data_IF_457538952565
#
_entry.id   IF_457538952565
#
_cell.length_a   1.000
_cell.length_b   1.000
_cell.length_c   1.000
_cell.angle_alpha   90.00
_cell.angle_beta   90.00
_cell.angle_gamma   90.00
#
_symmetry.space_group_name_H-M   'P 1'
#
loop_
_entity.id
_entity.type
_entity.pdbx_description
1 polymer ?
#
# COMPACT_ATOMS: atom_id res chain seq x y z
N UNK A 1 -21.43 9.12 -14.82
CA UNK A 1 -20.63 9.68 -14.01
C UNK A 1 -19.64 9.17 -14.06
N UNK A 2 -18.22 9.61 -13.79
CA UNK A 2 -17.31 9.02 -13.04
C UNK A 2 -16.94 9.45 -11.39
N UNK A 3 -17.27 8.20 -10.87
CA UNK A 3 -16.84 8.63 -9.15
C UNK A 3 -15.54 8.16 -8.76
N UNK A 4 -14.59 8.74 -8.09
CA UNK A 4 -13.52 8.38 -7.82
C UNK A 4 -13.60 8.27 -6.27
N UNK A 5 -13.14 7.14 -5.69
CA UNK A 5 -13.05 6.94 -4.34
C UNK A 5 -11.52 6.38 -4.03
N UNK A 6 -10.84 7.26 -2.93
CA UNK A 6 -9.71 7.58 -2.45
C UNK A 6 -9.47 6.49 -1.31
N UNK A 7 -8.69 5.90 -1.73
CA UNK A 7 -8.24 4.24 -1.17
C UNK A 7 -6.88 4.59 -0.52
N UNK A 8 -6.29 6.01 -0.07
CA UNK A 8 -5.14 6.31 0.69
C UNK A 8 -5.23 6.57 1.77
N UNK A 9 -4.31 6.65 2.78
CA UNK A 9 -4.20 7.44 4.13
C UNK A 9 -3.76 8.32 3.81
N UNK A 10 -3.76 9.66 4.58
CA UNK A 10 -3.52 11.11 4.55
C UNK A 10 -2.25 10.48 5.18
N UNK A 11 -0.79 11.52 4.54
CA UNK A 11 0.34 11.51 4.89
C UNK A 11 0.25 12.57 6.46
N UNK A 12 0.13 12.01 7.85
CA UNK A 12 -0.08 13.32 8.67
C UNK A 12 0.94 12.86 10.23
N UNK A 13 1.24 14.52 10.34
CA UNK A 13 1.78 14.16 11.71
C UNK A 13 0.82 13.72 13.29
N UNK A 14 -0.54 13.75 12.68
CA UNK A 14 -1.51 13.28 13.84
C UNK A 14 -1.46 11.81 13.95
N UNK A 15 -1.64 10.89 14.64
CA UNK A 15 -1.71 9.57 15.03
C UNK A 15 -0.43 9.33 15.89
N UNK A 16 -0.51 7.68 16.43
CA UNK A 16 0.13 7.57 17.06
C UNK A 16 0.92 6.19 16.38
N UNK A 17 1.32 6.28 15.06
CA UNK A 17 1.83 5.13 14.04
C UNK A 17 3.60 4.92 14.94
N UNK A 18 4.23 3.63 14.99
CA UNK A 18 5.28 3.23 15.22
C UNK A 18 6.29 3.92 14.47
N UNK A 19 5.79 4.50 13.01
CA UNK A 19 6.74 5.24 12.26
C UNK A 19 6.00 6.67 12.17
N UNK A 20 6.11 7.55 12.13
CA UNK A 20 5.86 8.74 11.98
C UNK A 20 6.22 9.84 10.84
N UNK A 21 5.80 9.93 10.08
CA UNK A 21 5.85 11.10 8.94
C UNK A 21 6.67 12.45 9.62
N UNK A 22 7.48 13.11 9.21
CA UNK A 22 7.72 14.50 9.08
C UNK A 22 7.84 14.99 7.99
N UNK A 23 6.97 16.69 8.83
CA UNK A 23 6.40 17.31 7.55
C UNK A 23 6.92 19.06 8.22
N UNK A 24 7.95 19.41 7.33
CA UNK A 24 8.33 20.91 7.61
C UNK A 24 7.70 22.22 6.91
N UNK A 25 6.51 22.74 7.75
CA UNK A 25 5.13 23.69 6.59
C UNK A 25 6.60 24.90 6.85
N UNK A 26 6.20 25.25 5.55
CA UNK A 26 6.98 26.95 5.34
C UNK A 26 5.73 27.63 4.75
N UNK A 27 4.95 28.15 5.47
CA UNK A 27 3.77 29.30 4.97
C UNK A 27 4.48 30.34 4.31
N UNK A 28 3.15 31.34 3.84
CA UNK A 28 3.23 32.19 2.85
C UNK A 28 4.09 33.22 3.53
N UNK A 29 4.28 33.28 4.37
CA UNK A 29 4.47 34.67 5.28
C UNK A 29 6.20 33.94 6.02
N UNK A 30 6.53 32.71 5.74
CA UNK A 30 7.91 32.37 5.54
C UNK A 30 8.59 32.38 4.97
N UNK A 31 8.11 32.07 3.34
CA UNK A 31 9.00 31.75 2.35
C UNK A 31 9.86 33.12 1.79
N UNK A 32 9.09 34.09 2.22
CA UNK A 32 10.21 35.45 1.61
C UNK A 32 11.63 35.45 2.08
N UNK A 33 11.52 35.01 3.31
CA UNK A 33 13.32 35.09 4.03
C UNK A 33 13.93 34.15 3.60
N UNK A 34 13.40 32.75 3.00
CA UNK A 34 13.78 31.37 2.83
C UNK A 34 14.65 31.88 1.10
N UNK A 35 13.59 32.05 0.14
CA UNK A 35 13.78 32.37 -1.06
C UNK A 35 14.41 33.66 -1.66
N UNK A 36 14.19 34.45 -0.65
CA UNK A 36 14.76 35.97 -0.98
C UNK A 36 16.54 35.89 -1.44
N UNK A 37 17.47 35.09 -0.27
CA UNK A 37 19.06 34.88 -0.88
C UNK A 37 18.75 34.79 -2.19
N UNK A 38 18.12 32.64 -2.25
CA UNK A 38 18.21 32.19 -3.26
C UNK A 38 18.13 33.29 -4.83
N UNK A 39 17.04 34.21 -4.47
CA UNK A 39 17.40 34.65 -5.76
C UNK A 39 17.94 36.37 -5.82
N UNK A 40 18.82 36.20 -4.55
CA UNK A 40 19.59 38.01 -4.86
C UNK A 40 19.08 39.14 -4.63
N UNK A 41 17.65 39.01 -4.27
CA UNK A 41 16.51 40.10 -3.72
C UNK A 41 16.71 40.37 -2.03
N UNK A 42 15.60 41.20 -1.72
CA UNK A 42 15.38 40.88 0.04
C UNK A 42 13.83 40.83 0.15
N UNK A 43 13.90 40.21 1.64
CA UNK A 43 11.82 39.80 1.83
C UNK A 43 10.71 40.41 1.42
N UNK A 44 11.25 42.00 1.94
CA UNK A 44 10.70 43.16 2.02
C UNK A 44 10.13 43.17 0.45
N UNK A 45 10.62 42.47 -0.82
CA UNK A 45 10.44 43.35 -2.51
C UNK A 45 9.86 41.94 -2.63
N UNK A 46 9.23 40.81 -1.88
CA UNK A 46 7.94 40.38 -2.41
C UNK A 46 6.62 40.92 -2.46
N UNK A 47 5.69 40.56 -3.32
CA UNK A 47 4.79 41.41 -2.97
C UNK A 47 4.02 41.02 -1.88
N UNK A 48 3.34 42.26 -0.98
CA UNK A 48 2.32 42.01 0.12
C UNK A 48 2.81 40.96 0.94
N UNK A 49 4.14 40.74 1.13
CA UNK A 49 5.30 40.37 2.23
C UNK A 49 5.15 38.63 2.27
N UNK A 50 4.66 37.81 1.12
CA UNK A 50 4.13 36.74 0.60
C UNK A 50 4.86 36.32 -0.44
N UNK A 51 4.85 34.72 -0.29
CA UNK A 51 5.28 34.30 -1.44
C UNK A 51 4.75 32.58 -1.52
N UNK A 52 4.80 31.46 -2.21
CA UNK A 52 4.73 30.19 -2.07
C UNK A 52 4.70 29.41 -1.00
N UNK A 53 3.48 28.49 -0.35
CA UNK A 53 3.99 27.66 0.58
C UNK A 53 5.20 26.87 0.29
N UNK A 54 5.51 26.26 0.91
CA UNK A 54 6.17 24.55 0.77
C UNK A 54 6.84 23.49 1.87
N UNK A 55 6.32 22.70 1.71
CA UNK A 55 6.91 21.36 2.40
C UNK A 55 8.07 20.80 2.36
N UNK A 56 9.06 20.15 3.24
CA UNK A 56 10.02 19.53 3.32
C UNK A 56 9.11 17.95 4.10
N UNK A 57 9.25 17.00 3.07
CA UNK A 57 8.76 15.74 4.26
C UNK A 57 9.68 14.73 3.90
N UNK A 58 9.69 14.52 5.15
CA UNK A 58 10.85 12.69 5.49
C UNK A 58 9.68 11.46 5.46
N UNK A 59 9.79 10.96 4.76
CA UNK A 59 9.30 9.24 4.78
C UNK A 59 9.90 8.13 4.45
N UNK A 60 9.50 7.42 5.19
CA UNK A 60 10.18 6.13 4.74
C UNK A 60 9.30 5.50 3.52
N UNK A 61 9.91 4.59 2.37
CA UNK A 61 8.93 4.44 1.35
C UNK A 61 7.94 3.32 1.66
N UNK A 62 8.01 3.05 2.95
CA UNK A 62 6.94 1.72 3.35
C UNK A 62 5.83 2.59 3.95
N UNK A 63 5.78 4.31 4.28
CA UNK A 63 5.27 4.57 5.55
C UNK A 63 4.14 5.43 5.58
N UNK A 64 3.40 5.09 4.02
CA UNK A 64 2.00 5.31 4.19
C UNK A 64 1.45 4.44 3.33
N UNK A 65 0.00 4.50 2.54
CA UNK A 65 -0.55 3.78 1.38
C UNK A 65 0.80 3.98 0.48
N UNK A 66 0.84 2.82 0.20
CA UNK A 66 2.38 2.14 -0.96
C UNK A 66 2.34 1.17 -1.97
N UNK A 67 3.45 1.00 -2.85
CA UNK A 67 3.26 0.00 -3.79
C UNK A 67 4.98 -0.49 -3.62
N UNK A 68 4.66 -1.92 -2.84
CA UNK A 68 5.86 -2.50 -2.64
C UNK A 68 6.69 -3.48 -4.09
N UNK A 69 7.61 -3.39 -4.60
CA UNK A 69 8.24 -3.86 -5.68
C UNK A 69 8.51 -4.94 -5.31
N UNK A 70 9.26 -6.38 -5.48
CA UNK A 70 9.55 -7.24 -5.93
C UNK A 70 10.99 -7.11 -4.99
N UNK A 71 11.79 -6.14 -5.30
CA UNK A 71 13.34 -6.03 -4.74
C UNK A 71 12.75 -5.69 -2.99
N UNK A 72 11.76 -5.67 -2.60
CA UNK A 72 11.76 -5.25 -0.93
C UNK A 72 10.76 -6.77 -0.96
N UNK A 73 10.98 -7.98 -1.57
CA UNK A 73 10.74 -8.97 -1.13
C UNK A 73 11.93 -10.34 -1.12
N UNK A 74 12.69 -10.12 -1.95
CA UNK A 74 13.74 -10.33 -2.19
C UNK A 74 14.69 -10.14 -3.16
N UNK A 75 16.24 -10.11 -3.34
CA UNK A 75 16.88 -9.54 -4.12
C UNK A 75 16.43 -10.06 -5.64
N UNK A 76 16.21 -11.41 -5.72
CA UNK A 76 15.88 -11.85 -6.66
C UNK A 76 14.52 -12.90 -6.90
N UNK A 77 13.52 -13.06 -8.16
CA UNK A 77 12.58 -13.33 -8.26
C UNK A 77 12.77 -14.05 -9.76
N UNK A 78 11.83 -15.39 -9.93
CA UNK A 78 12.30 -16.41 -10.75
C UNK A 78 13.59 -16.24 -11.35
N UNK A 79 14.36 -16.36 -10.28
CA UNK A 79 15.83 -16.69 -11.40
C UNK A 79 16.56 -15.28 -11.47
N UNK A 80 15.48 -14.24 -11.42
CA UNK A 80 16.08 -13.06 -11.87
C UNK A 80 16.41 -12.14 -10.47
N UNK A 81 17.47 -11.21 -10.98
CA UNK A 81 17.01 -9.95 -10.35
C UNK A 81 15.42 -9.40 -9.74
N UNK A 82 15.62 -8.94 -8.90
CA UNK A 82 14.22 -8.01 -8.56
C UNK A 82 14.26 -7.18 -9.16
N UNK A 83 12.96 -6.21 -9.57
CA UNK A 83 12.45 -5.09 -9.97
C UNK A 83 12.57 -4.11 -8.39
N UNK A 84 13.46 -2.83 -9.00
CA UNK A 84 13.19 -1.62 -7.47
C UNK A 84 11.98 -1.11 -8.30
N UNK A 85 11.01 -0.15 -7.71
CA UNK A 85 10.22 0.51 -7.87
C UNK A 85 10.10 1.01 -8.78
N UNK A 86 10.93 2.05 -9.59
CA UNK A 86 11.17 2.66 -10.61
C UNK A 86 10.87 1.57 -12.00
N UNK A 87 11.39 0.22 -12.38
CA UNK A 87 11.17 -0.41 -13.04
C UNK A 87 10.00 -1.55 -13.09
N UNK A 88 9.04 -1.08 -12.28
CA UNK A 88 7.52 -1.81 -12.20
C UNK A 88 7.14 -1.31 -12.94
N UNK A 89 6.26 -2.37 -14.30
CA UNK A 89 5.39 -2.18 -15.05
C UNK A 89 4.22 -1.29 -14.87
N UNK A 90 3.98 -0.56 -15.46
CA UNK A 90 2.64 0.51 -15.38
C UNK A 90 1.70 -0.03 -15.14
N UNK A 91 1.59 -0.81 -16.69
CA UNK A 91 0.47 -1.96 -16.70
C UNK A 91 -0.21 -2.87 -15.68
N UNK A 92 0.93 -2.95 -14.78
CA UNK A 92 0.34 -3.87 -13.57
C UNK A 92 -0.29 -2.82 -12.39
N UNK A 93 -0.24 -1.90 -12.65
CA UNK A 93 -0.72 -1.03 -11.64
C UNK A 93 -2.16 0.02 -12.17
N UNK A 94 -2.81 0.25 -12.97
CA UNK A 94 -3.96 -0.12 -13.46
C UNK A 94 -4.73 -1.28 -14.06
N UNK A 95 -5.80 -1.63 -13.29
CA UNK A 95 -6.72 -2.89 -13.96
C UNK A 95 -7.81 -2.89 -13.44
N UNK A 96 -8.28 -4.38 -13.59
CA UNK A 96 -9.76 -4.56 -12.87
C UNK A 96 -9.87 -4.73 -11.35
N UNK A 97 -10.21 -3.84 -10.72
CA UNK A 97 -10.63 -4.38 -9.12
C UNK A 97 -11.34 -5.27 -8.66
N UNK A 98 -10.81 -5.56 -7.59
CA UNK A 98 -11.56 -6.74 -6.85
C UNK A 98 -11.24 -7.13 -5.75
N UNK A 99 -12.35 -6.93 -4.85
CA UNK A 99 -12.45 -6.91 -3.26
C UNK A 99 -13.02 -8.35 -3.06
N UNK A 100 -12.13 -8.96 -2.06
CA UNK A 100 -12.52 -10.08 -1.30
C UNK A 100 -12.52 -9.14 0.18
N UNK A 101 -13.68 -9.74 0.70
CA UNK A 101 -14.31 -9.27 1.98
C UNK A 101 -13.95 -10.26 3.08
N UNK A 102 -12.91 -9.55 4.17
CA UNK A 102 -12.76 -10.52 5.41
C UNK A 102 -12.55 -9.50 6.60
N UNK A 103 -13.34 -8.90 6.29
CA UNK A 103 -13.62 -8.01 7.64
C UNK A 103 -13.67 -8.48 8.89
N UNK A 104 -14.24 -9.13 8.63
CA UNK A 104 -14.41 -10.18 10.62
C UNK A 104 -13.28 -11.33 10.59
N UNK A 105 -12.42 -11.68 10.09
CA UNK A 105 -11.04 -12.35 10.21
C UNK A 105 -10.72 -11.19 11.65
N UNK A 106 -9.99 -11.81 12.91
CA UNK A 106 -8.94 -11.37 13.79
C UNK A 106 -7.59 -11.22 13.70
N UNK A 107 -7.04 -10.66 14.81
CA UNK A 107 -5.95 -10.70 14.71
C UNK A 107 -5.26 -11.64 14.59
N UNK A 108 -4.28 -11.89 13.69
CA UNK A 108 -3.41 -12.74 13.81
C UNK A 108 -3.96 -14.12 13.06
N UNK A 109 -4.87 -14.15 12.80
CA UNK A 109 -5.34 -15.02 11.49
C UNK A 109 -5.16 -15.20 10.30
N UNK A 110 -4.80 -16.24 9.16
CA UNK A 110 -4.05 -16.45 8.32
C UNK A 110 -5.58 -16.39 7.39
N UNK A 111 -5.37 -15.58 6.33
CA UNK A 111 -6.82 -16.19 4.90
C UNK A 111 -6.00 -16.64 4.12
N UNK A 112 -6.89 -17.94 3.88
CA UNK A 112 -6.41 -19.40 3.23
C UNK A 112 -6.56 -19.19 1.87
N UNK A 113 -6.19 -19.94 1.07
CA UNK A 113 -6.44 -19.99 -0.43
C UNK A 113 -7.89 -20.81 -0.46
N UNK A 114 -8.43 -21.32 0.48
CA UNK A 114 -9.74 -21.91 0.15
C UNK A 114 -10.60 -20.68 0.51
N UNK A 115 -10.70 -19.63 1.76
CA UNK A 115 -11.23 -18.78 1.96
C UNK A 115 -11.48 -18.07 0.99
N UNK A 116 -10.13 -17.39 0.34
CA UNK A 116 -10.13 -17.04 -1.16
C UNK A 116 -11.03 -17.35 -1.94
N UNK A 117 -11.05 -18.47 -2.48
CA UNK A 117 -11.61 -19.22 -3.08
C UNK A 117 -13.38 -19.21 -3.25
N UNK A 118 -13.69 -19.37 -1.81
CA UNK A 118 -14.91 -19.25 -0.82
C UNK A 118 -15.75 -17.58 -1.10
N UNK A 119 -14.73 -16.88 -0.94
CA UNK A 119 -14.94 -14.95 -1.10
C UNK A 119 -15.37 -15.05 -2.91
N UNK A 120 -14.76 -15.44 -3.92
CA UNK A 120 -14.40 -15.37 -5.22
C UNK A 120 -15.78 -16.05 -5.37
N UNK A 121 -16.54 -17.56 -4.83
CA UNK A 121 -17.31 -17.75 -5.10
C UNK A 121 -18.65 -17.30 -4.85
N UNK A 122 -19.06 -16.48 -3.50
CA UNK A 122 -19.52 -15.82 -2.86
C UNK A 122 -20.30 -14.36 -3.41
N UNK A 123 -19.20 -14.27 -4.34
CA UNK A 123 -19.64 -12.71 -5.61
C UNK A 123 -19.55 -13.19 -7.07
N UNK A 124 -19.75 -14.95 -6.94
CA UNK A 124 -20.13 -15.25 -8.59
C UNK A 124 -18.60 -14.34 -9.49
N UNK A 125 -17.18 -14.39 -9.36
CA UNK A 125 -16.10 -13.66 -9.83
C UNK A 125 -15.22 -14.63 -10.00
N UNK A 126 -14.23 -14.87 -11.21
CA UNK A 126 -13.36 -15.54 -11.49
C UNK A 126 -12.34 -14.33 -11.96
N UNK A 127 -11.04 -14.49 -11.28
CA UNK A 127 -9.89 -13.76 -11.13
C UNK A 127 -9.19 -14.00 -12.96
N UNK A 128 -8.83 -13.31 -13.60
CA UNK A 128 -8.43 -12.78 -14.84
C UNK A 128 -7.01 -12.26 -15.06
N UNK A 129 -6.50 -12.73 -15.41
CA UNK A 129 -5.06 -12.09 -15.57
C UNK A 129 -4.78 -10.50 -15.31
N UNK A 130 -3.92 -10.35 -14.73
CA UNK A 130 -3.41 -8.38 -14.75
C UNK A 130 -5.23 -8.11 -13.53
N UNK A 131 -5.82 -8.40 -12.70
CA UNK A 131 -7.02 -7.91 -11.71
C UNK A 131 -5.84 -7.45 -10.83
N UNK A 132 -6.24 -6.80 -10.20
CA UNK A 132 -5.88 -5.93 -8.68
C UNK A 132 -7.17 -6.23 -7.82
N UNK A 133 -6.59 -7.25 -7.01
CA UNK A 133 -7.09 -7.86 -5.93
C UNK A 133 -6.80 -7.14 -4.59
N UNK A 134 -7.60 -6.71 -4.44
CA UNK A 134 -7.87 -5.55 -2.73
C UNK A 134 -8.45 -6.87 -1.84
N UNK A 135 -7.82 -6.40 -0.16
CA UNK A 135 -7.90 -7.38 0.58
C UNK A 135 -8.82 -6.77 1.37
N UNK A 136 -9.86 -7.01 2.32
CA UNK A 136 -10.99 -5.72 2.93
C UNK A 136 -10.64 -6.62 3.89
N UNK A 137 -10.12 -6.11 5.06
CA UNK A 137 -9.81 -5.69 6.77
C UNK A 137 -10.48 -5.12 7.63
N UNK A 138 -10.96 -3.56 7.05
CA UNK A 138 -11.61 -2.76 7.74
C UNK A 138 -10.47 -2.87 9.32
N UNK A 139 -9.31 -3.07 9.11
CA UNK A 139 -8.23 -2.13 10.28
C UNK A 139 -8.03 -1.04 9.78
N UNK A 140 -7.73 -0.47 8.41
CA UNK A 140 -7.95 1.07 8.64
C UNK A 140 -8.61 1.70 9.48
N UNK A 141 -9.69 1.15 10.03
CA UNK A 141 -11.01 1.94 10.42
C UNK A 141 -10.28 2.45 11.91
N UNK A 142 -9.19 1.54 12.14
CA UNK A 142 -8.20 1.89 13.31
C UNK A 142 -6.76 3.04 13.20
N UNK A 143 -6.76 2.96 11.93
CA UNK A 143 -5.66 3.91 11.84
C UNK A 143 -5.38 5.46 12.32
N UNK A 144 -4.11 4.97 13.10
CA UNK A 144 -3.65 6.48 13.83
C UNK A 144 -3.97 5.65 15.49
N UNK A 145 -4.43 4.70 15.61
CA UNK A 145 -4.75 4.24 17.47
C UNK A 145 -3.44 3.89 17.86
N UNK A 146 -3.04 3.87 18.97
CA UNK A 146 -1.87 3.08 19.51
C UNK A 146 -1.77 1.39 19.09
N UNK A 147 -0.76 1.14 18.43
CA UNK A 147 -0.79 -0.55 18.36
C UNK A 147 -1.61 -0.91 16.54
N UNK A 148 -2.30 0.13 15.97
CA UNK A 148 -2.91 -0.74 14.70
C UNK A 148 -1.86 -1.51 14.11
N UNK A 149 -0.84 -1.34 14.03
CA UNK A 149 0.16 -2.54 12.87
C UNK A 149 0.35 -3.41 13.43
N UNK A 150 -0.35 -4.16 14.85
CA UNK A 150 -0.45 -5.45 15.12
C UNK A 150 -1.98 -5.70 15.12
N UNK A 151 -3.15 -4.77 14.61
CA UNK A 151 -4.43 -5.35 14.74
C UNK A 151 -4.97 -6.12 14.05
N UNK A 152 -4.54 -6.44 12.88
CA UNK A 152 -4.80 -7.11 11.69
C UNK A 152 -4.86 -8.68 10.82
N UNK A 153 -5.77 -9.22 10.03
CA UNK A 153 -5.25 -11.05 9.83
C UNK A 153 -4.52 -10.61 8.78
N UNK A 154 -3.78 -11.71 8.21
CA UNK A 154 -2.83 -11.39 7.21
C UNK A 154 -3.00 -12.62 6.25
N UNK A 155 -2.85 -12.76 4.65
CA UNK A 155 -2.37 -13.51 3.92
C UNK A 155 -1.72 -14.45 4.32
N UNK A 156 -2.02 -15.89 3.57
CA UNK A 156 -0.94 -16.84 3.99
C UNK A 156 -0.06 -17.32 2.49
N UNK A 157 0.74 -17.95 3.01
CA UNK A 157 1.88 -18.11 1.52
C UNK A 157 0.88 -19.21 0.51
N UNK A 158 0.06 -19.59 0.68
CA UNK A 158 -0.91 -20.46 -0.27
C UNK A 158 -1.90 -19.56 -0.90
N UNK A 159 -2.70 -18.95 0.24
CA UNK A 159 -3.25 -17.71 -0.51
C UNK A 159 -2.87 -16.66 -1.30
N UNK A 160 -1.64 -16.36 -1.15
CA UNK A 160 -0.70 -15.74 -2.26
C UNK A 160 -0.26 -15.84 -3.29
N UNK A 161 0.03 -17.24 -3.72
CA UNK A 161 0.40 -17.97 -4.65
C UNK A 161 -0.57 -18.80 -5.33
N UNK A 162 -2.03 -18.73 -4.69
CA UNK A 162 -2.86 -19.25 -5.78
C UNK A 162 -3.41 -17.69 -6.30
N UNK A 163 -3.40 -16.85 -6.17
CA UNK A 163 -3.95 -15.11 -6.49
C UNK A 163 -2.81 -14.93 -7.85
N UNK A 164 -1.49 -15.70 -7.23
CA UNK A 164 -0.95 -15.24 -8.91
C UNK A 164 -0.66 -16.15 -9.64
N UNK A 165 -0.93 -17.51 -9.35
CA UNK A 165 -1.22 -18.37 -10.63
C UNK A 165 -2.46 -18.32 -11.17
N UNK A 166 -3.29 -16.87 -10.79
CA UNK A 166 -4.25 -16.64 -11.98
C UNK A 166 -4.24 -15.62 -12.63
N UNK A 167 -2.67 -15.25 -12.49
CA UNK A 167 -2.11 -14.25 -13.59
C UNK A 167 -2.34 -12.44 -13.01
N UNK A 168 -2.43 -12.55 -11.38
CA UNK A 168 -2.44 -11.28 -10.61
C UNK A 168 -1.25 -10.54 -10.84
N UNK A 169 -0.66 -9.33 -10.44
CA UNK A 169 0.05 -9.12 -10.48
C UNK A 169 0.54 -7.77 -9.38
N UNK A 170 -0.69 -7.14 -9.37
CA UNK A 170 -0.21 -6.66 -7.98
C UNK A 170 -1.90 -6.86 -7.21
N UNK A 171 -1.40 -7.20 -5.52
CA UNK A 171 -2.13 -7.08 -4.59
C UNK A 171 -2.67 -5.92 -3.64
N UNK A 172 -3.74 -5.71 -2.72
CA UNK A 172 -3.79 -4.94 -1.71
C UNK A 172 -4.33 -5.09 -0.62
N UNK A 173 -3.88 -4.21 0.24
CA UNK A 173 -4.51 -4.44 1.76
C UNK A 173 -4.31 -2.76 2.34
N UNK A 174 -6.18 -3.20 3.16
CA UNK A 174 -5.97 -2.36 4.15
C UNK A 174 -5.70 -2.47 5.45
N UNK A 175 -4.78 -3.24 5.46
CA UNK A 175 -4.04 -3.68 6.57
C UNK A 175 -2.83 -3.15 6.93
N UNK A 176 -1.86 -2.72 8.43
CA UNK A 176 -0.25 -2.36 8.11
C UNK A 176 0.61 -2.94 7.20
N UNK A 177 0.38 -4.87 6.81
CA UNK A 177 1.23 -5.17 5.80
C UNK A 177 0.06 -6.73 5.47
N UNK A 178 0.86 -7.51 4.05
CA UNK A 178 0.12 -8.45 3.70
C UNK A 178 0.28 -9.56 4.38
N UNK A 179 1.11 -9.96 5.22
CA UNK A 179 1.83 -10.59 6.05
C UNK A 179 1.12 -10.91 7.59
N UNK A 180 0.77 -11.95 8.19
CA UNK A 180 0.28 -11.79 9.55
C UNK A 180 0.87 -10.57 10.56
N UNK A 181 0.59 -9.89 11.38
CA UNK A 181 1.14 -9.08 12.50
C UNK A 181 2.35 -9.72 12.91
N UNK A 182 3.62 -9.08 12.83
CA UNK A 182 4.90 -9.16 13.15
C UNK A 182 4.94 -9.78 14.67
N UNK A 183 4.25 -9.38 15.79
CA UNK A 183 4.13 -10.12 17.39
C UNK A 183 4.29 -11.98 16.50
N UNK A 184 2.94 -11.69 15.64
CA UNK A 184 2.48 -13.40 15.37
C UNK A 184 4.00 -14.12 15.01
N UNK A 185 3.96 -13.42 14.13
CA UNK A 185 5.16 -14.35 13.00
C UNK A 185 6.36 -14.31 13.64
N UNK A 186 6.84 -13.30 14.71
CA UNK A 186 7.98 -13.31 15.30
C UNK A 186 8.07 -14.50 16.66
N UNK A 187 6.58 -14.63 17.19
CA UNK A 187 6.48 -15.94 18.57
C UNK A 187 6.36 -16.96 17.68
N UNK A 188 6.17 -17.36 15.89
CA UNK A 188 6.17 -18.91 15.50
C UNK A 188 7.75 -18.99 15.40
N UNK A 189 8.19 -17.71 14.44
CA UNK A 189 9.29 -17.72 14.35
C UNK A 189 10.73 -18.77 15.52
N UNK A 190 10.35 -17.79 16.10
CA UNK A 190 11.13 -17.92 18.01
C UNK A 190 10.47 -19.86 18.67
N UNK A 191 9.05 -20.25 17.54
CA UNK A 191 8.93 -21.50 18.50
C UNK A 191 9.54 -22.65 17.45
N UNK A 192 10.09 -22.06 16.34
CA UNK A 192 11.01 -23.09 15.01
C UNK A 192 10.24 -23.52 13.91
N UNK A 193 8.88 -22.37 13.73
CA UNK A 193 7.99 -22.50 12.27
C UNK A 193 8.98 -21.18 11.83
N UNK A 194 9.80 -21.73 10.99
CA UNK A 194 10.47 -20.82 10.16
C UNK A 194 10.10 -20.59 9.06
N UNK A 195 9.41 -21.08 8.40
CA UNK A 195 8.50 -21.32 7.33
C UNK A 195 7.62 -20.14 7.26
N UNK A 196 6.75 -19.66 8.74
CA UNK A 196 5.75 -19.21 8.73
C UNK A 196 6.83 -17.70 9.28
N UNK A 197 7.11 -16.96 9.06
CA UNK A 197 8.13 -15.71 9.02
C UNK A 197 7.85 -14.95 7.48
N UNK A 198 6.87 -13.86 7.46
CA UNK A 198 7.17 -13.44 5.60
C UNK A 198 6.69 -14.33 5.05
N UNK A 199 6.17 -15.51 5.20
CA UNK A 199 5.84 -16.23 4.06
C UNK A 199 4.86 -15.90 3.27
N UNK A 200 3.78 -15.08 3.04
CA UNK A 200 3.43 -14.36 2.12
C UNK A 200 4.45 -13.45 0.79
N UNK A 201 4.80 -13.10 1.83
CA UNK A 201 5.85 -11.84 1.17
C UNK A 201 7.18 -12.74 -0.08
N UNK A 202 7.30 -13.52 0.82
CA UNK A 202 8.27 -14.76 0.60
C UNK A 202 7.79 -15.42 -1.12
N UNK A 203 6.80 -14.88 -1.48
CA UNK A 203 6.07 -15.79 -2.23
C UNK A 203 6.86 -14.98 -3.91
N UNK A 204 7.28 -13.92 -3.36
CA UNK A 204 7.82 -13.18 -4.14
C UNK A 204 9.28 -13.62 -5.04
N UNK A 205 9.92 -14.28 -4.10
CA UNK A 205 11.07 -15.40 -4.49
C UNK A 205 10.32 -15.83 -6.05
N UNK A 206 9.09 -16.64 -6.12
CA UNK A 206 8.90 -17.35 -7.06
C UNK A 206 8.05 -17.11 -8.39
N UNK A 207 7.03 -15.85 -7.65
CA UNK A 207 6.29 -15.26 -8.96
C UNK A 207 6.73 -13.62 -8.33
N UNK A 208 6.90 -12.87 -10.17
CA UNK A 208 6.87 -11.69 -9.42
C UNK A 208 5.70 -10.64 -10.03
N UNK A 209 5.41 -9.99 -8.61
CA UNK A 209 4.38 -9.08 -8.21
C UNK A 209 4.58 -8.26 -7.10
N UNK A 210 3.85 -7.61 -7.18
CA UNK A 210 3.42 -6.06 -6.33
C UNK A 210 2.36 -6.55 -5.34
N UNK A 211 2.96 -5.40 -3.86
CA UNK A 211 1.69 -5.25 -2.78
C UNK A 211 1.88 -3.92 -2.72
N UNK A 212 0.03 -3.80 -2.26
CA UNK A 212 -0.30 -2.25 -1.67
C UNK A 212 -1.09 -2.48 -0.72
N UNK A 213 -0.03 -1.66 0.34
CA UNK A 213 -0.56 -2.07 1.89
C UNK A 213 -0.92 -0.41 2.10
N UNK A 214 -1.28 -0.76 3.15
CA UNK A 214 -1.95 0.37 4.30
C UNK A 214 -2.80 1.34 3.43
N UNK A 215 -3.94 0.67 2.72
CA UNK A 215 -4.99 1.35 1.75
C UNK A 215 -6.08 1.48 3.07
N UNK A 216 -6.73 2.64 2.10
CA UNK A 216 -8.48 2.69 3.02
C UNK A 216 -9.25 2.65 2.66
N UNK A 217 -10.33 2.88 3.16
CA UNK A 217 -12.11 3.25 2.32
C UNK A 217 -12.24 1.85 1.62
N UNK A 218 -11.85 0.84 1.87
CA UNK A 218 -12.35 -0.21 0.33
C UNK A 218 -13.82 -1.14 0.92
N UNK A 219 -14.48 -0.26 2.01
CA UNK A 219 -15.83 -0.45 2.75
C UNK A 219 -16.19 0.97 1.89
N UNK A 220 -15.69 1.72 0.92
CA UNK A 220 -16.96 2.41 0.65
C UNK A 220 -16.90 2.04 -1.06
N UNK A 221 -15.81 1.29 -1.45
CA UNK A 221 -16.52 0.75 -2.81
C UNK A 221 -17.71 0.06 -2.96
N UNK A 222 -18.69 0.44 -3.32
CA UNK A 222 -20.00 0.32 -3.44
C UNK A 222 -20.32 -1.69 -4.21
N UNK A 223 -19.79 -2.42 -4.92
CA UNK A 223 -19.92 -3.57 -5.60
C UNK A 223 -18.14 -4.20 -5.59
N UNK A 224 -18.51 -5.61 -5.27
CA UNK A 224 -16.98 -5.89 -5.06
C UNK A 224 -16.08 -6.15 -6.55
N UNK A 225 -16.53 -5.77 -7.49
CA UNK A 225 -16.14 -5.76 -8.88
C UNK A 225 -16.65 -5.03 -9.96
N UNK A 226 -16.11 -4.64 -11.11
CA UNK A 226 -17.05 -3.56 -12.12
C UNK A 226 -16.05 -2.07 -11.84
N UNK A 227 -15.04 -2.01 -11.10
CA UNK A 227 -14.59 -0.94 -11.67
C UNK A 227 -13.00 -0.74 -11.81
N UNK A 228 -12.42 0.28 -12.04
CA UNK A 228 -10.61 0.21 -12.05
C UNK A 228 -10.08 0.45 -10.73
N UNK A 229 -8.84 -0.02 -10.67
CA UNK A 229 -8.21 0.80 -9.61
C UNK A 229 -6.90 1.19 -9.89
N UNK A 230 -5.88 2.42 -10.29
CA UNK A 230 -5.03 3.28 -10.37
C UNK A 230 -4.37 3.39 -9.07
N UNK A 231 -3.16 3.18 -9.15
CA UNK A 231 -2.12 3.02 -7.74
C UNK A 231 -0.96 3.30 -8.40
N UNK A 232 -0.56 4.12 -9.34
CA UNK A 232 0.80 4.81 -10.01
C UNK A 232 1.88 4.94 -8.45
N UNK A 233 3.02 4.44 -8.56
CA UNK A 233 4.12 4.33 -7.63
C UNK A 233 4.98 6.13 -7.78
N UNK A 234 5.16 6.70 -6.64
CA UNK A 234 6.37 7.78 -7.33
C UNK A 234 7.61 6.55 -7.89
N UNK A 235 8.18 7.25 -8.80
CA UNK A 235 9.22 7.01 -9.72
C UNK A 235 10.52 7.35 -8.62
N UNK A 236 11.23 6.01 -7.53
CA UNK A 236 11.98 6.37 -6.55
C UNK A 236 12.93 5.86 -7.06
N UNK A 237 14.43 6.18 -8.14
CA UNK A 237 15.08 5.10 -8.27
C UNK A 237 16.03 4.16 -7.32
N UNK A 238 16.28 2.89 -7.49
CA UNK A 238 16.79 1.88 -6.94
C UNK A 238 15.87 1.51 -5.64
N UNK A 239 15.02 2.08 -5.37
CA UNK A 239 14.26 1.75 -4.11
C UNK A 239 13.00 0.44 -4.21
N UNK A 240 12.87 0.25 -2.80
CA UNK A 240 11.86 -1.53 -2.54
C UNK A 240 10.86 -0.87 -2.49
N UNK A 241 10.29 0.30 -2.68
CA UNK A 241 8.62 1.04 -2.48
C UNK A 241 8.89 2.25 -3.31
N UNK A 242 7.32 2.45 -3.41
CA UNK A 242 6.60 3.70 -3.58
C UNK A 242 5.98 4.64 -3.40
N UNK A 243 5.76 5.45 -2.84
CA UNK A 243 4.31 5.95 -2.34
C UNK A 243 3.28 6.09 -3.34
N UNK A 244 1.37 5.89 -3.13
CA UNK A 244 0.87 5.59 -4.03
C UNK A 244 -0.43 6.57 -3.59
N UNK A 245 -0.97 7.31 -4.70
CA UNK A 245 -2.81 7.50 -4.42
C UNK A 245 -3.15 6.88 -5.11
N UNK A 246 -3.82 5.56 -4.18
CA UNK A 246 -4.50 4.54 -5.24
C UNK A 246 -5.93 5.02 -4.67
N UNK A 247 -6.38 4.68 -6.08
CA UNK A 247 -8.13 5.30 -6.21
C UNK A 247 -8.87 4.12 -6.82
N UNK A 248 -10.13 4.05 -6.33
CA UNK A 248 -10.93 3.19 -7.09
C UNK A 248 -12.01 4.10 -7.70
N UNK A 249 -11.54 3.82 -9.52
CA UNK A 249 -12.76 4.77 -10.61
C UNK A 249 -14.01 4.04 -10.99
N UNK A 250 -14.94 4.32 -10.28
CA UNK A 250 -16.20 3.50 -10.89
C UNK A 250 -16.71 4.59 -12.04
N UNK A 251 -17.50 3.84 -13.22
CA UNK A 251 -17.90 4.37 -14.60
C UNK A 251 -19.15 4.04 -14.70
N UNK A 252 -20.17 4.58 -15.17
CA UNK A 252 -21.83 4.10 -14.99
C UNK A 252 -22.19 3.04 -15.94
#
# INVERSE_FOLDING_TARGET
MTQIIDLSVSVSLKGNLKVMPQIIYRRHEDTPKFFAEMYGMKAEEFPGGKYCASETVTLGTHNTTHLDAPYHFWPTSEGKPSKTIDQVPLEWCYGDGVILDFHRKKKGEGITAEEVRQELARISYTIKPFDIVLIRTDTYKRYGEPGYEEMHPGMTREATLWLLNQGVKVTGTDAWGWDRPFEVMVAELKAGKKERFWEAHWVGKEKEYCHIERMANLDKIPQPFGFKVAAFPIKIEGASAGWVRAVAILED
#
